data_IF_472723770380
#
_entry.id   IF_472723770380
#
_cell.length_a   1.000
_cell.length_b   1.000
_cell.length_c   1.000
_cell.angle_alpha   90.00
_cell.angle_beta   90.00
_cell.angle_gamma   90.00
#
_symmetry.space_group_name_H-M   'P 1'
#
loop_
_entity.id
_entity.type
_entity.pdbx_description
1 polymer ?
#
# COMPACT_ATOMS: atom_id res chain seq x y z
N UNK A 1 -1.70 0.90 16.96
CA UNK A 1 -1.23 2.08 15.15
C UNK A 1 -0.70 1.13 13.92
N UNK A 2 -0.26 0.06 14.16
CA UNK A 2 0.05 -0.64 13.14
C UNK A 2 -0.68 -1.13 12.01
N UNK A 3 -1.98 -1.44 12.36
CA UNK A 3 -2.82 -1.37 11.32
C UNK A 3 -3.42 -0.61 10.39
N UNK A 4 -3.51 0.68 10.90
CA UNK A 4 -3.47 2.02 10.50
C UNK A 4 -2.65 2.14 9.36
N UNK A 5 -1.39 1.87 9.82
CA UNK A 5 -0.15 2.48 8.86
C UNK A 5 0.44 1.34 8.22
N UNK A 6 -0.02 -0.12 8.11
CA UNK A 6 -0.14 -0.80 7.14
C UNK A 6 -1.07 -0.32 5.37
N UNK A 7 -2.45 -0.40 6.29
CA UNK A 7 -3.66 0.70 5.45
C UNK A 7 -3.13 1.75 4.86
N UNK A 8 -2.06 2.57 5.25
CA UNK A 8 -1.76 3.46 4.43
C UNK A 8 -0.70 3.20 3.68
N UNK A 9 0.32 2.53 4.53
CA UNK A 9 1.67 1.91 3.37
C UNK A 9 0.87 1.60 1.86
N UNK A 10 0.15 0.86 2.08
CA UNK A 10 -0.76 -0.24 0.63
C UNK A 10 -1.00 1.19 0.01
N UNK A 11 -2.17 2.01 0.68
CA UNK A 11 -2.62 2.97 0.01
C UNK A 11 -1.55 3.70 -0.39
N UNK A 12 -0.51 4.15 0.07
CA UNK A 12 0.66 4.83 -0.94
C UNK A 12 0.87 4.58 -2.01
N UNK A 13 1.40 3.34 -1.83
CA UNK A 13 1.90 2.46 -2.61
C UNK A 13 1.56 2.51 -3.93
N UNK A 14 -0.03 2.18 -3.95
CA UNK A 14 -1.11 2.60 -4.86
C UNK A 14 -0.86 3.46 -6.18
N UNK A 15 -1.38 4.53 -5.07
CA UNK A 15 -1.79 5.96 -5.25
C UNK A 15 -0.10 6.31 -5.92
N UNK A 16 0.93 5.95 -5.65
CA UNK A 16 2.19 6.36 -6.34
C UNK A 16 2.68 5.44 -7.75
N UNK A 17 1.81 4.02 -7.80
CA UNK A 17 1.65 3.85 -9.12
C UNK A 17 0.57 4.27 -10.06
N UNK A 18 -0.09 4.57 -9.73
CA UNK A 18 -1.25 5.57 -10.77
C UNK A 18 -0.68 6.74 -11.12
N UNK A 19 -0.09 7.33 -9.69
CA UNK A 19 0.66 8.58 -10.21
C UNK A 19 2.01 8.25 -10.83
N UNK A 20 2.49 7.46 -11.12
CA UNK A 20 3.48 7.26 -11.99
C UNK A 20 3.33 6.98 -13.41
N UNK A 21 1.88 6.01 -13.68
CA UNK A 21 1.18 5.68 -14.46
C UNK A 21 0.76 7.46 -15.58
N UNK A 22 0.37 7.80 -14.70
CA UNK A 22 -0.28 9.36 -15.11
C UNK A 22 0.60 10.37 -15.69
N UNK A 23 1.45 10.03 -14.98
CA UNK A 23 2.70 11.06 -15.49
C UNK A 23 3.34 10.55 -17.03
N UNK A 24 3.85 9.30 -16.90
CA UNK A 24 4.61 9.28 -18.04
C UNK A 24 4.60 9.67 -19.20
N UNK A 25 2.55 9.95 -19.65
CA UNK A 25 2.45 11.00 -21.03
C UNK A 25 3.08 12.56 -21.13
N UNK A 26 3.03 12.90 -19.85
CA UNK A 26 3.86 14.18 -19.89
C UNK A 26 5.79 14.18 -19.49
N UNK A 27 6.03 12.62 -19.68
CA UNK A 27 8.01 12.81 -19.28
C UNK A 27 8.59 11.44 -20.60
N UNK A 28 8.07 11.96 -21.66
CA UNK A 28 8.72 11.43 -23.16
C UNK A 28 9.78 10.37 -22.84
N UNK A 29 10.73 11.28 -22.53
CA UNK A 29 12.35 10.63 -22.63
C UNK A 29 12.02 9.16 -21.30
N UNK A 30 11.08 9.40 -20.32
CA UNK A 30 11.43 8.30 -19.43
C UNK A 30 10.28 7.25 -19.77
N UNK A 31 9.13 7.45 -20.59
CA UNK A 31 8.24 7.12 -20.93
C UNK A 31 8.87 5.63 -22.22
N UNK A 32 9.32 6.30 -22.94
CA UNK A 32 10.13 5.78 -23.88
C UNK A 32 11.40 4.31 -23.44
N UNK A 33 11.38 5.01 -22.19
CA UNK A 33 12.66 3.91 -21.34
C UNK A 33 11.89 2.76 -20.31
N UNK A 34 10.25 3.24 -20.23
CA UNK A 34 10.26 2.44 -19.53
C UNK A 34 9.52 1.31 -19.71
N UNK A 35 9.36 -0.14 -18.74
CA UNK A 35 8.67 -1.43 -19.41
C UNK A 35 6.92 -1.10 -18.23
N UNK A 36 6.09 -0.88 -19.61
CA UNK A 36 5.02 -0.55 -19.24
C UNK A 36 4.19 -1.87 -18.87
N UNK A 37 5.19 -3.11 -19.43
CA UNK A 37 4.85 -4.39 -19.00
C UNK A 37 4.59 -4.69 -16.98
N UNK A 38 6.34 -4.42 -17.01
CA UNK A 38 6.31 -3.95 -15.61
C UNK A 38 5.20 -3.30 -14.72
N UNK A 39 4.94 -2.18 -15.49
CA UNK A 39 3.66 -1.40 -14.35
C UNK A 39 2.16 -1.87 -14.27
N UNK A 40 2.17 -2.84 -15.33
CA UNK A 40 1.00 -3.23 -15.48
C UNK A 40 0.68 -4.48 -14.51
N UNK A 41 2.13 -5.25 -14.47
CA UNK A 41 2.06 -6.31 -13.75
C UNK A 41 1.80 -6.20 -12.62
N UNK A 42 2.57 -4.92 -11.73
CA UNK A 42 2.79 -4.48 -10.20
C UNK A 42 1.26 -3.72 -10.02
N UNK A 43 0.43 -2.89 -11.59
CA UNK A 43 -0.99 -2.86 -10.85
C UNK A 43 -1.79 -3.88 -11.00
N UNK A 44 -2.10 -4.93 -11.16
CA UNK A 44 -2.66 -5.99 -11.39
C UNK A 44 -2.03 -7.11 -9.91
N UNK A 45 -0.90 -7.35 -9.83
CA UNK A 45 -0.40 -7.61 -8.36
C UNK A 45 -0.45 -7.25 -7.30
N UNK A 46 -0.94 -5.67 -7.02
CA UNK A 46 -1.74 -5.13 -6.05
C UNK A 46 -2.84 -5.29 -5.59
N UNK A 47 -3.60 -5.02 -6.76
CA UNK A 47 -4.98 -5.25 -6.92
C UNK A 47 -5.13 -6.63 -6.19
N UNK A 48 -4.80 -7.38 -6.98
CA UNK A 48 -4.74 -9.09 -6.21
C UNK A 48 -4.77 -9.14 -4.87
N UNK A 49 -3.45 -8.62 -4.23
CA UNK A 49 -2.54 -9.05 -3.27
C UNK A 49 -3.75 -8.11 -1.90
N UNK A 50 -4.26 -6.67 -2.26
CA UNK A 50 -4.94 -6.14 -1.33
C UNK A 50 -5.75 -5.41 -2.13
N UNK A 51 -6.95 -6.19 -2.44
CA UNK A 51 -8.21 -5.62 -3.13
C UNK A 51 -8.97 -4.05 -2.24
N UNK A 52 -9.31 -3.46 -2.99
CA UNK A 52 -9.84 -2.23 -2.15
C UNK A 52 -8.65 -1.31 -1.55
N UNK A 53 -7.67 -1.29 -1.40
CA UNK A 53 -6.58 -0.61 -1.06
C UNK A 53 -6.65 0.80 -0.88
N UNK A 54 -7.37 1.36 -2.48
CA UNK A 54 -7.95 3.10 -2.39
C UNK A 54 -9.02 2.95 -1.28
N UNK A 55 -9.93 2.16 -0.81
CA UNK A 55 -10.57 2.22 0.32
C UNK A 55 -10.32 1.98 1.61
N UNK A 56 -9.08 1.62 1.78
CA UNK A 56 -8.72 0.86 3.11
C UNK A 56 -7.79 2.63 3.73
N UNK A 57 -7.75 3.40 2.69
CA UNK A 57 -7.40 4.95 3.84
C UNK A 57 -8.17 5.17 4.33
N UNK A 58 -9.36 5.48 3.60
CA UNK A 58 -10.41 6.35 4.39
C UNK A 58 -11.39 5.64 5.46
N UNK A 59 -11.05 3.86 5.65
CA UNK A 59 -11.36 3.46 6.56
C UNK A 59 -10.51 3.87 7.94
N UNK A 60 -8.89 3.95 7.27
CA UNK A 60 -7.70 4.32 8.74
C UNK A 60 -7.67 5.56 9.15
N UNK A 61 -8.11 6.43 8.15
CA UNK A 61 -8.00 7.81 8.19
C UNK A 61 -9.34 8.81 9.00
N UNK A 62 -10.28 8.13 8.65
CA UNK A 62 -11.36 9.08 8.74
C UNK A 62 -12.46 7.96 9.90
N UNK A 63 -11.81 7.63 10.52
CA UNK A 63 -12.94 6.97 11.95
C UNK A 63 -13.52 7.67 12.49
N UNK A 64 -12.86 8.83 13.05
CA UNK A 64 -13.66 9.69 13.85
C UNK A 64 -14.98 10.03 12.86
N UNK A 65 -15.11 11.15 11.77
CA UNK A 65 -15.69 10.84 10.84
C UNK A 65 -16.99 9.56 10.68
N UNK A 66 -16.71 8.46 10.69
CA UNK A 66 -18.05 7.25 10.67
C UNK A 66 -18.47 7.34 11.83
N UNK A 67 -17.77 8.56 13.07
CA UNK A 67 -19.01 8.35 14.41
C UNK A 67 -19.98 9.72 14.35
N UNK A 68 -19.49 10.44 13.11
CA UNK A 68 -20.65 11.86 13.00
C UNK A 68 -21.46 11.86 13.47
N UNK A 69 -22.44 10.88 13.12
CA UNK A 69 -23.96 10.91 12.95
C UNK A 69 -24.20 9.63 12.95
N UNK A 70 -25.01 8.99 13.67
CA UNK A 70 -26.03 7.73 13.06
C UNK A 70 -26.05 7.46 11.78
N UNK A 71 -26.28 8.49 10.53
CA UNK A 71 -26.53 8.17 9.91
C UNK A 71 -24.98 7.34 8.63
N UNK A 72 -24.49 8.66 9.31
CA UNK A 72 -22.45 8.20 8.92
C UNK A 72 -22.75 6.69 9.91
N UNK A 73 -22.63 5.74 10.69
CA UNK A 73 -22.69 4.97 11.57
C UNK A 73 -23.35 3.90 10.73
N UNK A 74 -24.95 4.28 10.00
CA UNK A 74 -25.65 3.20 9.41
C UNK A 74 -25.09 2.93 7.88
N UNK A 75 -24.66 4.03 7.47
CA UNK A 75 -23.75 4.21 5.92
C UNK A 75 -22.32 3.46 5.92
N UNK A 76 -21.80 2.96 7.26
CA UNK A 76 -20.28 2.29 6.99
C UNK A 76 -20.85 0.77 7.52
N UNK A 77 -22.01 0.96 8.58
CA UNK A 77 -21.93 -0.66 8.97
C UNK A 77 -22.07 -1.39 7.47
N UNK A 78 -21.55 -3.18 8.20
CA UNK A 78 -21.95 -4.02 6.87
C UNK A 78 -23.38 -5.32 7.88
N UNK A 79 -24.54 -5.73 6.64
CA UNK A 79 -25.01 -6.29 7.37
C UNK A 79 -24.90 -8.59 7.82
N UNK A 80 -24.99 -8.60 9.20
CA UNK A 80 -24.36 -9.98 9.73
C UNK A 80 -25.71 -10.16 10.46
N UNK A 81 -25.18 -11.87 10.81
CA UNK A 81 -26.83 -12.57 11.26
C UNK A 81 -27.26 -12.00 12.04
N UNK A 82 -26.80 -11.10 13.14
CA UNK A 82 -27.13 -10.58 14.11
C UNK A 82 -27.56 -9.37 14.27
N UNK A 83 -27.74 -8.80 12.78
CA UNK A 83 -28.08 -7.33 12.58
C UNK A 83 -26.93 -6.62 11.55
N UNK A 84 -26.59 -5.36 12.45
CA UNK A 84 -25.83 -4.54 11.76
C UNK A 84 -24.18 -3.93 12.37
N UNK A 85 -23.57 -4.60 11.85
CA UNK A 85 -22.31 -4.66 12.49
C UNK A 85 -21.50 -2.92 11.84
N UNK A 86 -20.40 -2.58 13.00
CA UNK A 86 -19.85 -1.55 12.26
C UNK A 86 -18.11 -1.81 13.03
N UNK A 87 -17.04 -1.54 12.42
CA UNK A 87 -16.10 -1.92 12.63
C UNK A 87 -15.09 -0.99 12.50
N UNK A 88 -14.70 0.15 13.60
CA UNK A 88 -13.93 1.14 13.57
C UNK A 88 -12.52 0.68 13.51
N UNK A 89 -11.66 0.41 12.69
CA UNK A 89 -10.44 -0.59 12.96
C UNK A 89 -10.18 -1.26 14.39
N UNK A 90 -10.50 -2.76 14.30
CA UNK A 90 -9.97 -3.97 15.01
C UNK A 90 -9.18 -4.43 14.21
N UNK A 91 -7.86 -5.64 15.32
CA UNK A 91 -7.71 -6.16 14.86
C UNK A 91 -7.96 -7.61 15.07
N UNK A 92 -8.21 -8.74 14.04
CA UNK A 92 -8.83 -9.85 13.87
C UNK A 92 -7.56 -10.93 13.23
N UNK A 93 -7.33 -11.78 14.43
CA UNK A 93 -5.87 -12.38 14.51
C UNK A 93 -4.61 -11.28 13.63
N UNK A 94 -4.34 -11.73 12.68
CA UNK A 94 -3.08 -11.14 11.56
C UNK A 94 -4.09 -10.20 10.61
N UNK A 95 -5.36 -9.46 10.94
CA UNK A 95 -5.46 -8.36 9.49
C UNK A 95 -5.97 -7.67 10.64
N UNK A 96 -5.91 -6.50 10.11
CA UNK A 96 -6.62 -5.10 10.62
C UNK A 96 -7.73 -4.79 9.87
N UNK A 97 -8.79 -5.19 10.51
CA UNK A 97 -9.91 -5.05 10.11
C UNK A 97 -11.50 -3.89 10.11
N UNK A 98 -11.94 -3.38 9.17
CA UNK A 98 -12.67 -2.35 9.62
C UNK A 98 -13.87 -2.18 8.36
N UNK A 99 -14.97 -1.53 8.48
CA UNK A 99 -16.57 -1.53 7.74
C UNK A 99 -15.94 -0.08 7.26
N UNK A 100 -16.21 0.17 6.05
CA UNK A 100 -16.73 1.44 5.27
C UNK A 100 -17.54 1.26 3.87
N UNK A 101 -18.53 2.15 4.31
CA UNK A 101 -19.34 1.97 2.72
C UNK A 101 -19.80 0.74 2.53
N UNK A 102 -20.40 0.72 3.53
CA UNK A 102 -21.19 -1.49 3.64
C UNK A 102 -20.15 -2.33 3.21
N UNK A 103 -19.01 -1.97 3.12
CA UNK A 103 -17.65 -2.94 2.72
C UNK A 103 -16.78 -3.42 4.04
N UNK A 104 -16.66 -4.54 4.34
CA UNK A 104 -15.50 -5.33 5.58
C UNK A 104 -14.83 -4.93 4.59
N UNK A 105 -13.52 -4.30 4.83
CA UNK A 105 -11.94 -4.32 4.63
C UNK A 105 -10.99 -4.87 5.57
N UNK A 106 -10.14 -5.92 4.76
CA UNK A 106 -9.25 -6.26 5.65
C UNK A 106 -7.86 -6.09 4.99
N UNK A 107 -6.82 -5.74 5.93
CA UNK A 107 -5.30 -5.34 5.04
C UNK A 107 -4.67 -6.69 6.56
N UNK A 108 -4.39 -7.89 5.80
CA UNK A 108 -3.48 -8.34 6.16
C UNK A 108 -1.84 -8.00 6.95
N UNK A 109 -1.91 -8.12 8.17
CA UNK A 109 -0.59 -8.11 8.45
C UNK A 109 0.20 -8.70 9.07
N UNK A 110 0.72 -9.90 7.62
CA UNK A 110 1.64 -10.72 8.10
C UNK A 110 3.01 -10.32 7.53
N UNK A 111 3.85 -11.18 7.20
CA UNK A 111 5.38 -11.37 6.71
C UNK A 111 5.20 -11.82 5.17
N UNK A 112 3.94 -12.55 4.74
CA UNK A 112 3.62 -13.14 3.52
C UNK A 112 3.08 -11.90 3.05
N UNK A 113 2.10 -10.69 3.15
CA UNK A 113 1.68 -9.90 2.62
C UNK A 113 2.27 -8.56 2.40
N UNK A 114 3.24 -8.35 3.54
CA UNK A 114 5.10 -7.52 3.26
C UNK A 114 5.84 -8.08 2.35
N UNK A 115 5.79 -9.17 2.62
CA UNK A 115 6.61 -9.94 1.22
C UNK A 115 6.10 -9.06 -0.43
N UNK A 116 4.32 -9.93 -0.60
CA UNK A 116 4.10 -9.44 -1.75
C UNK A 116 3.91 -7.68 -1.66
N UNK A 117 4.11 -7.18 -1.04
CA UNK A 117 3.91 -5.59 -1.23
C UNK A 117 5.24 -5.14 -1.55
N UNK A 118 6.37 -6.09 -1.24
CA UNK A 118 7.75 -5.72 -1.59
C UNK A 118 7.85 -5.79 -2.72
N UNK A 119 7.22 -7.26 -3.63
CA UNK A 119 7.37 -7.73 -4.74
C UNK A 119 6.74 -6.34 -5.83
N UNK A 120 5.35 -5.79 -5.39
CA UNK A 120 4.82 -4.82 -6.00
C UNK A 120 6.26 -3.46 -5.88
N UNK A 121 6.66 -3.79 -4.94
CA UNK A 121 7.42 -2.29 -5.04
C UNK A 121 8.57 -2.24 -6.11
N UNK A 122 9.80 -3.72 -6.20
CA UNK A 122 10.52 -4.14 -6.97
C UNK A 122 9.93 -4.05 -8.11
N UNK A 123 8.68 -4.47 -8.63
CA UNK A 123 8.31 -4.49 -10.00
C UNK A 123 7.68 -2.96 -10.27
N UNK A 124 7.72 -2.19 -9.58
CA UNK A 124 7.21 -0.73 -10.00
C UNK A 124 9.19 0.02 -10.44
N UNK A 125 10.28 -0.59 -9.27
CA UNK A 125 11.24 -0.32 -9.80
C UNK A 125 11.78 -0.74 -11.32
N UNK A 126 12.08 -2.12 -11.00
CA UNK A 126 11.82 -2.75 -12.74
C UNK A 126 11.85 -2.17 -13.88
N UNK A 127 10.73 -1.37 -13.73
CA UNK A 127 9.76 -0.81 -15.00
C UNK A 127 10.68 0.58 -15.43
N UNK A 128 12.16 0.53 -14.63
CA UNK A 128 12.83 1.85 -14.79
C UNK A 128 14.45 1.42 -14.49
N UNK A 129 14.55 0.77 -15.49
CA UNK A 129 15.96 0.07 -15.64
C UNK A 129 17.19 0.98 -15.30
N UNK A 130 16.76 1.74 -16.52
CA UNK A 130 18.42 3.05 -17.32
C UNK A 130 18.26 4.00 -15.73
N UNK A 131 17.36 3.88 -14.63
CA UNK A 131 16.91 4.77 -13.32
C UNK A 131 17.13 4.08 -12.46
N UNK A 132 17.92 2.92 -12.44
CA UNK A 132 17.68 2.25 -11.08
C UNK A 132 18.82 2.81 -10.25
N UNK A 133 20.02 3.22 -10.88
CA UNK A 133 21.17 3.58 -9.90
C UNK A 133 21.20 4.72 -9.56
N UNK A 134 19.81 5.63 -9.62
CA UNK A 134 19.65 7.40 -9.59
C UNK A 134 18.40 6.83 -8.10
N UNK A 135 17.67 6.10 -8.19
CA UNK A 135 16.67 5.34 -7.44
C UNK A 135 17.09 5.07 -5.91
N UNK A 136 16.79 5.57 -4.51
CA UNK A 136 16.93 5.14 -3.37
C UNK A 136 16.52 3.73 -3.65
N UNK A 137 18.35 3.01 -3.11
CA UNK A 137 18.27 1.45 -2.61
C UNK A 137 16.75 0.62 -1.90
N UNK A 138 16.34 -0.27 -2.23
CA UNK A 138 14.83 -0.68 -1.66
C UNK A 138 15.72 -1.63 -0.36
N UNK A 139 15.09 -0.90 0.49
CA UNK A 139 15.87 -1.79 1.76
C UNK A 139 14.68 -2.49 2.20
N UNK A 140 14.25 -3.65 1.65
CA UNK A 140 13.04 -4.72 2.06
C UNK A 140 13.52 -5.89 3.67
N UNK A 141 13.79 -4.85 4.23
CA UNK A 141 14.48 -5.42 6.07
C UNK A 141 14.83 -6.87 6.11
N UNK A 142 15.84 -6.46 5.23
CA UNK A 142 17.04 -7.48 6.11
C UNK A 142 17.88 -6.72 7.00
N UNK A 143 17.81 -7.62 7.97
CA UNK A 143 18.47 -6.49 8.88
C UNK A 143 20.23 -5.69 8.51
N UNK A 144 20.03 -4.78 8.81
CA UNK A 144 21.39 -4.20 8.27
C UNK A 144 22.23 -4.83 9.13
N UNK A 145 22.95 -5.79 8.86
CA UNK A 145 24.17 -6.48 9.13
C UNK A 145 25.26 -5.69 8.84
N UNK A 146 25.47 -5.20 10.03
CA UNK A 146 26.83 -4.13 9.52
C UNK A 146 28.13 -4.27 8.69
N UNK A 147 28.09 -3.43 7.90
CA UNK A 147 29.50 -4.12 6.78
C UNK A 147 29.03 -2.95 5.88
N UNK A 148 29.62 -1.31 6.03
CA UNK A 148 29.76 -0.24 5.36
C UNK A 148 30.77 0.69 5.95
N UNK A 149 31.65 0.05 6.36
CA UNK A 149 32.88 0.60 6.92
C UNK A 149 33.04 2.05 5.55
N UNK A 150 33.16 3.23 5.92
CA UNK A 150 33.54 4.24 4.78
C UNK A 150 35.00 4.17 5.12
N UNK A 151 35.67 4.56 3.63
CA UNK A 151 37.35 4.49 3.75
C UNK A 151 37.72 5.81 3.65
N UNK A 152 38.19 5.65 5.08
CA UNK A 152 39.23 6.44 5.75
C UNK A 152 40.32 7.06 4.73
N UNK A 153 39.67 8.17 4.01
CA UNK A 153 40.87 9.02 3.43
C UNK A 153 41.72 9.37 4.56
N UNK A 154 43.13 9.02 4.23
CA UNK A 154 44.39 10.14 5.23
C UNK A 154 44.45 11.38 4.72
N UNK A 155 44.21 12.32 4.77
CA UNK A 155 45.20 13.68 4.78
C UNK A 155 46.25 13.60 6.55
#
# INVERSE_FOLDING_TARGET
MAGREASMTVYHVGKTLEQIKDNLRFTKTIASDSDSDALRRASSELERAFPNFEIARNAAGHRAEAFASLERMKSNAIDVEEGKKLLIGSMDGDEYVTTFKKKLLKVPLTEEARRRLNGVVALIYSAFPKLQSMLPPLNFGVQASAGNEAPSGKL
#
